data_IF_611729552333
#
_entry.id   IF_611729552333
#
_cell.length_a   1.000
_cell.length_b   1.000
_cell.length_c   1.000
_cell.angle_alpha   90.00
_cell.angle_beta   90.00
_cell.angle_gamma   90.00
#
_symmetry.space_group_name_H-M   'P 1'
#
loop_
_entity.id
_entity.type
_entity.pdbx_description
1 polymer ?
#
# COMPACT_ATOMS: atom_id res chain seq x y z
N UNK A 1 0.13 -17.73 1.31
CA UNK A 1 0.83 -16.32 0.88
C UNK A 1 0.40 -16.32 -0.52
N UNK A 2 -0.09 -15.42 -1.05
CA UNK A 2 -0.75 -15.13 -2.54
C UNK A 2 0.50 -14.21 -3.15
N UNK A 3 0.94 -15.00 -4.30
CA UNK A 3 2.04 -14.11 -5.17
C UNK A 3 0.98 -12.81 -5.69
N UNK A 4 1.09 -11.65 -5.22
CA UNK A 4 0.77 -10.48 -5.86
C UNK A 4 1.24 -10.63 -7.09
N UNK A 5 -0.04 -10.66 -7.85
CA UNK A 5 -0.30 -10.93 -9.67
C UNK A 5 -0.64 -9.51 -10.07
N UNK A 6 0.26 -9.24 -11.13
CA UNK A 6 -0.10 -8.00 -11.88
C UNK A 6 -1.60 -7.96 -12.24
N UNK A 7 -2.05 -6.48 -12.30
CA UNK A 7 -3.42 -6.31 -11.95
C UNK A 7 -3.96 -6.13 -10.55
N UNK A 8 -3.01 -6.09 -9.84
CA UNK A 8 -3.64 -6.53 -7.73
C UNK A 8 -2.67 -4.78 -7.62
N UNK A 9 -3.68 -4.36 -6.90
CA UNK A 9 -3.15 -2.78 -5.93
C UNK A 9 -1.59 -3.03 -5.17
N UNK A 10 -1.73 -4.31 -4.26
CA UNK A 10 -0.44 -4.74 -3.84
C UNK A 10 0.85 -4.59 -4.89
N UNK A 11 0.51 -5.23 -6.39
CA UNK A 11 1.86 -5.47 -7.20
C UNK A 11 2.07 -4.53 -7.54
N UNK A 12 1.24 -3.54 -8.12
CA UNK A 12 1.47 -2.52 -8.53
C UNK A 12 2.21 -1.36 -7.44
N UNK A 13 2.04 -1.46 -6.19
CA UNK A 13 2.56 0.01 -5.26
C UNK A 13 4.03 -0.75 -5.36
N UNK A 14 4.36 -2.21 -5.63
CA UNK A 14 5.81 -2.16 -4.99
C UNK A 14 6.85 -2.54 -6.87
N UNK A 15 6.58 -2.29 -7.64
CA UNK A 15 7.01 -2.16 -9.19
C UNK A 15 8.35 -1.08 -8.53
N UNK A 16 9.03 -1.49 -9.52
CA UNK A 16 10.88 -0.63 -9.48
C UNK A 16 10.40 0.79 -10.35
N UNK A 17 9.36 0.89 -11.17
CA UNK A 17 9.26 1.45 -12.33
C UNK A 17 8.20 2.45 -12.09
N UNK A 18 8.17 3.99 -12.22
CA UNK A 18 7.23 4.65 -12.15
C UNK A 18 5.82 4.27 -12.86
N UNK A 19 4.50 4.47 -11.73
CA UNK A 19 3.68 4.17 -11.95
C UNK A 19 2.55 5.00 -11.46
N UNK A 20 1.47 4.68 -12.13
CA UNK A 20 -0.14 5.74 -11.93
C UNK A 20 -0.74 4.52 -12.17
N UNK A 21 -1.40 4.39 -10.91
CA UNK A 21 -2.16 3.09 -10.09
C UNK A 21 -3.84 3.69 -10.48
N UNK A 22 -4.25 3.17 -11.08
CA UNK A 22 -5.94 3.61 -11.24
C UNK A 22 -6.48 2.54 -10.94
N UNK A 23 -8.07 2.44 -10.22
CA UNK A 23 -9.12 1.51 -10.16
C UNK A 23 -10.41 1.66 -11.02
N UNK A 24 -10.24 0.18 -11.93
CA UNK A 24 -11.56 -0.17 -12.71
C UNK A 24 -12.78 -0.15 -12.28
N UNK A 25 -13.12 -0.31 -11.04
CA UNK A 25 -14.16 -0.08 -10.60
C UNK A 25 -13.99 -0.22 -9.10
N UNK A 26 -15.22 0.48 -8.48
CA UNK A 26 -15.52 0.48 -6.68
C UNK A 26 -14.70 -0.74 -5.90
N UNK A 27 -14.29 -0.56 -5.33
CA UNK A 27 -13.40 -1.52 -4.63
C UNK A 27 -13.25 -1.38 -2.84
N UNK A 28 -13.76 -3.05 -2.24
CA UNK A 28 -13.48 -2.49 -0.95
C UNK A 28 -12.50 -3.61 -0.31
N UNK A 29 -11.15 -2.78 -0.08
CA UNK A 29 -9.60 -3.76 -0.07
C UNK A 29 -9.53 -3.83 1.43
N UNK A 30 -9.26 -5.29 2.10
CA UNK A 30 -9.00 -5.57 3.11
C UNK A 30 -7.71 -5.99 3.48
N UNK A 31 -6.68 -5.26 3.83
CA UNK A 31 -5.32 -6.08 3.83
C UNK A 31 -4.98 -6.65 4.88
N UNK A 32 -4.73 -7.97 4.79
CA UNK A 32 -4.45 -9.10 5.42
C UNK A 32 -3.29 -8.81 6.18
N UNK A 33 -2.37 -8.22 5.95
CA UNK A 33 -1.02 -7.68 5.90
C UNK A 33 -0.85 -6.01 6.01
N UNK A 34 -0.32 -5.88 6.15
CA UNK A 34 0.72 -4.10 5.86
C UNK A 34 1.15 -4.41 4.06
N UNK A 35 0.88 -3.10 3.65
CA UNK A 35 1.00 -2.86 2.09
C UNK A 35 2.53 -2.08 2.46
N UNK A 36 3.21 -1.94 1.72
CA UNK A 36 4.63 -1.06 1.00
C UNK A 36 4.11 -0.13 0.36
N UNK A 37 4.60 0.96 -0.11
CA UNK A 37 4.40 1.51 -1.25
C UNK A 37 5.83 2.17 -1.47
N UNK A 38 6.08 1.95 -2.80
CA UNK A 38 7.56 1.88 -3.33
C UNK A 38 7.62 3.59 -3.82
N UNK A 39 8.97 4.11 -3.80
CA UNK A 39 8.88 5.58 -4.87
C UNK A 39 8.14 5.37 -6.12
N UNK A 40 7.73 6.96 -6.39
CA UNK A 40 7.16 7.13 -7.86
C UNK A 40 6.24 6.28 -8.03
N UNK A 41 4.82 6.15 -7.03
CA UNK A 41 3.79 5.89 -7.06
C UNK A 41 2.68 6.88 -7.18
N UNK A 42 1.76 6.81 -7.97
CA UNK A 42 0.00 7.74 -7.89
C UNK A 42 -0.58 6.38 -7.58
N UNK A 43 -1.37 6.85 -6.29
CA UNK A 43 -2.32 5.86 -6.41
C UNK A 43 -3.55 6.74 -6.21
N UNK A 44 -4.51 6.40 -7.20
CA UNK A 44 -5.61 7.69 -8.21
C UNK A 44 -6.64 6.99 -8.33
N UNK A 45 -7.64 7.52 -7.02
CA UNK A 45 -9.49 6.69 -6.88
C UNK A 45 -10.06 7.41 -8.30
N UNK A 46 -9.59 8.21 -9.43
CA UNK A 46 -10.47 8.74 -10.76
C UNK A 46 -11.62 7.99 -10.66
N UNK A 47 -13.14 7.38 -10.64
CA UNK A 47 -13.86 7.31 -11.24
C UNK A 47 -14.58 5.95 -10.53
N UNK A 48 -13.63 5.74 -9.38
CA UNK A 48 -14.32 4.26 -8.83
C UNK A 48 -14.24 4.56 -7.41
N UNK A 49 -14.98 4.52 -5.83
CA UNK A 49 -14.69 4.56 -4.62
C UNK A 49 -14.09 3.28 -4.34
N UNK A 50 -13.23 4.02 -3.75
CA UNK A 50 -11.72 2.72 -3.30
C UNK A 50 -11.93 2.86 -1.91
N UNK A 51 -12.03 1.65 -0.58
CA UNK A 51 -11.94 2.19 1.09
C UNK A 51 -10.83 1.17 0.91
N UNK A 52 -10.01 0.89 1.91
CA UNK A 52 -8.77 0.46 2.68
C UNK A 52 -9.20 0.60 3.65
N UNK A 53 -9.95 -0.71 4.44
CA UNK A 53 -10.46 -0.63 5.91
C UNK A 53 -10.43 -2.31 6.39
N UNK A 54 -10.20 -2.24 7.66
CA UNK A 54 -10.64 -3.67 8.65
C UNK A 54 -9.52 -4.60 8.50
N UNK A 55 -8.25 -3.42 7.97
CA UNK A 55 -7.21 -4.23 7.80
C UNK A 55 -5.93 -3.84 8.25
N UNK A 56 -4.86 -3.63 7.80
CA UNK A 56 -3.52 -3.53 8.46
C UNK A 56 -3.07 -2.16 7.19
N UNK A 57 -2.09 -0.97 8.22
CA UNK A 57 -1.51 -0.35 7.86
C UNK A 57 -1.36 -0.27 6.13
N UNK A 58 -0.96 1.09 5.45
CA UNK A 58 0.32 1.50 4.38
C UNK A 58 0.82 1.80 4.70
N UNK A 59 1.78 1.58 4.82
CA UNK A 59 3.21 1.93 5.08
C UNK A 59 4.30 2.68 3.70
N UNK A 60 4.43 3.87 3.80
CA UNK A 60 5.23 4.60 2.96
C UNK A 60 6.85 4.92 3.47
N UNK A 61 8.00 3.68 3.24
CA UNK A 61 9.16 3.78 3.71
C UNK A 61 10.32 3.93 3.08
N UNK A 62 11.29 5.07 3.29
CA UNK A 62 12.37 4.94 2.66
C UNK A 62 12.34 5.94 1.04
N UNK A 63 11.31 5.97 1.09
CA UNK A 63 10.25 6.47 -0.33
C UNK A 63 10.37 8.15 -0.87
N UNK A 64 10.11 8.14 -2.11
CA UNK A 64 9.77 9.23 -2.65
C UNK A 64 9.08 9.33 -4.02
N UNK A 65 7.91 10.84 -4.13
CA UNK A 65 7.39 11.16 -5.09
C UNK A 65 6.17 10.01 -5.09
N UNK A 66 5.60 9.68 -3.86
CA UNK A 66 4.41 8.87 -3.60
C UNK A 66 3.17 10.02 -3.63
N UNK A 67 1.61 9.32 -4.28
CA UNK A 67 0.87 9.84 -4.18
C UNK A 67 -0.27 9.20 -4.03
N UNK A 68 -0.61 9.80 -2.55
CA UNK A 68 -2.18 8.65 -2.05
C UNK A 68 -3.17 9.77 -2.50
N UNK A 69 -4.01 9.31 -3.41
CA UNK A 69 -5.37 11.12 -4.14
C UNK A 69 -6.31 10.29 -3.50
N UNK A 70 -7.18 10.80 -3.21
CA UNK A 70 -8.96 10.30 -2.75
C UNK A 70 -9.31 8.81 -2.13
N UNK A 71 -8.30 8.12 -1.94
CA UNK A 71 -8.35 7.05 -1.21
C UNK A 71 -9.26 6.74 0.28
N UNK A 72 -10.34 6.38 0.05
CA UNK A 72 -10.73 6.09 2.19
C UNK A 72 -9.64 5.19 2.34
N UNK A 73 -8.86 5.78 3.89
CA UNK A 73 -8.79 4.46 4.86
C UNK A 73 -9.19 4.59 5.89
N UNK A 74 -9.50 4.03 6.54
CA UNK A 74 -9.97 3.89 8.13
C UNK A 74 -10.32 2.30 8.80
N UNK A 75 -10.69 2.39 10.09
CA UNK A 75 -10.77 1.23 11.00
C UNK A 75 -9.78 0.38 10.29
N UNK A 76 -8.63 0.58 10.90
CA UNK A 76 -7.00 -0.08 10.53
C UNK A 76 -6.93 -0.84 11.79
N UNK A 77 -6.23 -2.12 11.84
CA UNK A 77 -6.14 -2.97 12.92
C UNK A 77 -4.68 -2.92 13.00
N UNK A 78 -4.41 -3.33 14.29
CA UNK A 78 -2.54 -3.82 14.62
C UNK A 78 -3.24 -4.95 13.32
N UNK A 79 -1.72 -5.07 13.27
CA UNK A 79 -0.85 -5.54 11.95
C UNK A 79 0.00 -6.67 12.78
N UNK A 80 -0.38 -8.23 12.41
CA UNK A 80 1.13 -9.33 12.78
C UNK A 80 2.31 -8.96 12.39
N UNK A 81 3.49 -8.85 13.55
CA UNK A 81 4.94 -9.41 12.84
C UNK A 81 5.06 -10.13 12.23
N UNK A 82 5.98 -9.80 10.82
CA UNK A 82 5.88 -10.76 9.89
C UNK A 82 7.23 -9.98 8.73
N UNK A 83 7.06 -11.16 7.49
CA UNK A 83 7.66 -11.12 6.33
C UNK A 83 6.21 -10.08 5.76
N UNK A 84 6.75 -9.44 4.87
CA UNK A 84 5.99 -8.17 3.72
C UNK A 84 6.56 -8.23 2.94
N UNK A 85 5.81 -8.37 1.74
CA UNK A 85 6.50 -8.16 0.47
C UNK A 85 6.54 -6.51 -0.18
N UNK A 86 8.05 -6.06 -0.31
CA UNK A 86 8.21 -4.67 -0.19
C UNK A 86 9.21 -4.53 -1.53
N UNK A 87 9.35 -5.73 -2.54
CA UNK A 87 9.80 -5.75 -4.00
C UNK A 87 9.10 -6.97 -4.82
N UNK A 88 9.53 -6.97 -6.04
CA UNK A 88 9.09 -7.72 -6.94
C UNK A 88 9.75 -9.07 -6.75
N UNK A 89 11.30 -8.86 -6.01
CA UNK A 89 12.52 -9.63 -5.60
C UNK A 89 12.39 -10.93 -4.40
N UNK A 90 12.22 -9.78 -3.22
CA UNK A 90 12.28 -9.85 -2.18
C UNK A 90 10.82 -9.52 -0.87
N UNK A 91 10.81 -10.32 0.26
CA UNK A 91 10.53 -10.13 1.31
C UNK A 91 11.14 -8.84 2.38
N UNK A 92 11.01 -8.00 3.34
CA UNK A 92 11.30 -7.33 4.64
C UNK A 92 11.08 -8.02 5.89
N UNK A 93 11.40 -8.19 6.87
CA UNK A 93 10.57 -8.47 8.28
C UNK A 93 9.65 -6.59 8.60
N UNK A 94 8.81 -7.10 9.38
CA UNK A 94 8.99 -5.50 9.39
C UNK A 94 7.89 -5.79 11.04
N UNK A 95 8.06 -4.87 11.63
CA UNK A 95 7.14 -4.94 13.24
C UNK A 95 6.17 -4.99 13.35
N UNK A 96 5.65 -4.91 14.31
CA UNK A 96 3.47 -4.77 14.41
C UNK A 96 3.74 -3.33 13.92
N UNK A 97 2.29 -3.03 13.25
CA UNK A 97 1.94 -1.67 13.24
C UNK A 97 1.33 -1.43 14.01
N UNK A 98 1.64 0.07 14.52
CA UNK A 98 0.64 1.09 15.53
C UNK A 98 -0.70 1.13 15.36
N UNK A 99 -1.51 0.47 14.03
CA UNK A 99 -2.71 0.78 13.62
C UNK A 99 -3.30 2.24 13.22
N UNK A 100 -1.81 3.17 12.63
CA UNK A 100 -1.95 4.24 11.93
C UNK A 100 -2.50 3.88 10.10
N UNK A 101 -3.40 4.69 9.88
CA UNK A 101 -4.15 4.58 8.67
C UNK A 101 -2.87 4.77 7.59
N UNK A 102 -1.91 5.54 7.47
CA UNK A 102 -0.77 5.28 6.90
C UNK A 102 0.42 5.68 7.89
N UNK A 103 1.13 5.22 7.41
CA UNK A 103 2.83 5.48 8.28
C UNK A 103 4.15 6.20 7.48
N UNK A 104 4.47 6.82 7.90
CA UNK A 104 5.51 7.72 6.68
C UNK A 104 6.98 7.84 7.36
N UNK A 105 7.72 7.17 7.12
CA UNK A 105 9.05 7.28 7.56
C UNK A 105 9.87 7.09 6.62
N UNK A 106 10.66 8.37 6.97
CA UNK A 106 11.99 8.87 6.28
C UNK A 106 11.99 8.81 4.50
N UNK A 107 10.64 9.51 4.50
CA UNK A 107 10.43 9.17 2.95
C UNK A 107 9.75 11.03 3.02
N UNK A 108 10.31 11.52 1.61
CA UNK A 108 10.07 12.80 1.44
C UNK A 108 9.21 13.04 -0.03
N UNK A 109 8.70 14.13 -0.32
CA UNK A 109 7.21 14.55 -1.29
C UNK A 109 6.23 13.18 -1.55
N UNK A 110 5.89 13.15 -0.51
CA UNK A 110 4.42 12.45 -0.29
C UNK A 110 2.97 12.76 0.18
#
# INVERSE_FOLDING_TARGET
>A
RGESAPGTLRWGVIQDEPLWIIFAKEMIINLKEGMMINSDKTIDRRGAHVRITNGVQVTVQNSNNVIIHNIHIHDIVLGKLGMIRDSLEQFGFRTQSDSDDINIFGSTNV
#
